data_IF_863560924659
#
_entry.id   IF_863560924659
#
_cell.length_a   1.000
_cell.length_b   1.000
_cell.length_c   1.000
_cell.angle_alpha   90.00
_cell.angle_beta   90.00
_cell.angle_gamma   90.00
#
_symmetry.space_group_name_H-M   'P 1'
#
loop_
_entity.id
_entity.type
_entity.pdbx_description
1 polymer ?
#
# COMPACT_ATOMS: atom_id res chain seq x y z
N UNK A 1 11.09 -8.66 5.89
CA UNK A 1 10.82 -9.38 5.20
C UNK A 1 9.70 -9.99 5.99
N UNK A 2 8.23 -9.32 5.57
CA UNK A 2 7.18 -9.82 5.61
C UNK A 2 6.45 -10.31 4.86
N UNK A 3 5.41 -11.56 5.47
CA UNK A 3 4.54 -12.66 4.69
C UNK A 3 2.90 -11.76 4.56
N UNK A 4 2.71 -11.84 3.42
CA UNK A 4 1.76 -11.18 2.99
C UNK A 4 0.45 -12.27 3.42
N UNK A 5 -0.90 -12.23 4.16
CA UNK A 5 -1.91 -12.79 3.78
C UNK A 5 -2.51 -13.54 3.05
N UNK A 6 -3.41 -14.56 2.68
CA UNK A 6 -3.66 -15.56 1.95
C UNK A 6 -4.85 -14.43 1.08
N UNK A 7 -5.69 -13.97 1.68
CA UNK A 7 -6.58 -12.88 0.80
C UNK A 7 -5.57 -11.78 0.00
N UNK A 8 -4.05 -11.28 0.11
CA UNK A 8 -3.59 -10.82 -0.58
C UNK A 8 -2.72 -11.32 -1.41
N UNK A 9 -2.54 -12.39 -1.39
CA UNK A 9 -1.79 -13.45 -2.22
C UNK A 9 -2.52 -14.25 -3.05
N UNK A 10 -4.19 -14.23 -3.28
CA UNK A 10 -5.28 -14.59 -4.29
C UNK A 10 -5.70 -13.28 -4.76
N UNK A 11 -5.55 -11.87 -4.51
CA UNK A 11 -5.26 -10.75 -5.67
C UNK A 11 -4.35 -10.66 -6.03
N UNK A 12 -3.38 -10.81 -5.70
CA UNK A 12 -1.67 -10.73 -6.37
C UNK A 12 -1.99 -12.21 -7.55
N UNK A 13 -2.21 -13.35 -7.34
CA UNK A 13 -2.43 -14.57 -8.10
C UNK A 13 -3.15 -13.86 -9.39
N UNK A 14 -4.65 -13.74 -9.22
CA UNK A 14 -5.55 -12.80 -10.07
C UNK A 14 -5.03 -12.31 -10.97
N UNK A 15 -4.39 -11.31 -10.55
CA UNK A 15 -3.55 -10.09 -11.71
C UNK A 15 -2.37 -10.38 -12.46
N UNK A 16 -1.40 -11.99 -11.86
CA UNK A 16 -0.42 -12.10 -12.49
C UNK A 16 -1.21 -13.31 -13.89
N UNK A 17 -2.07 -13.99 -13.15
CA UNK A 17 -2.58 -14.76 -14.58
C UNK A 17 -3.43 -14.38 -15.12
N UNK A 18 -4.21 -13.47 -14.90
CA UNK A 18 -5.30 -13.02 -15.90
C UNK A 18 -5.18 -11.95 -16.75
N UNK A 19 -3.38 -11.27 -16.22
CA UNK A 19 -3.40 -9.86 -16.85
C UNK A 19 -2.01 -10.25 -18.20
N UNK A 20 -2.94 -9.73 -19.32
CA UNK A 20 -2.56 -9.94 -20.81
C UNK A 20 -1.60 -9.04 -21.48
N UNK A 21 -0.59 -7.84 -20.32
CA UNK A 21 0.16 -6.96 -20.16
C UNK A 21 0.49 -6.41 -21.39
N UNK A 22 -0.94 -5.65 -21.62
CA UNK A 22 -1.77 -4.76 -22.48
C UNK A 22 -0.88 -3.35 -22.04
N UNK A 23 -0.33 -3.02 -20.52
CA UNK A 23 0.42 -1.89 -20.54
C UNK A 23 -0.56 -0.32 -20.50
N UNK A 24 -1.75 -0.91 -20.52
CA UNK A 24 -2.60 0.75 -20.51
C UNK A 24 -2.66 1.16 -19.43
N UNK A 25 -2.70 0.79 -18.36
CA UNK A 25 -2.91 1.70 -16.97
C UNK A 25 -1.77 1.76 -16.81
N UNK A 26 -0.47 1.69 -17.57
CA UNK A 26 0.77 2.50 -17.55
C UNK A 26 0.76 3.78 -17.71
N UNK A 27 0.42 3.97 -18.99
CA UNK A 27 0.29 5.45 -19.86
C UNK A 27 -0.01 6.94 -18.77
N UNK A 28 -0.45 6.44 -17.96
CA UNK A 28 -0.90 7.35 -16.52
C UNK A 28 -0.71 7.57 -15.59
N UNK A 29 -0.10 5.69 -15.46
CA UNK A 29 0.63 6.16 -13.71
C UNK A 29 2.27 6.31 -13.79
N UNK A 30 2.64 7.11 -13.12
CA UNK A 30 3.66 7.56 -12.97
C UNK A 30 4.63 6.37 -12.01
N UNK A 31 4.07 5.79 -11.21
CA UNK A 31 4.41 4.84 -10.32
C UNK A 31 4.47 3.57 -11.00
N UNK A 32 3.91 3.41 -11.76
CA UNK A 32 4.07 1.96 -12.55
C UNK A 32 4.74 2.01 -13.62
N UNK A 33 5.46 3.29 -14.14
CA UNK A 33 6.36 3.32 -15.35
C UNK A 33 8.13 3.38 -14.14
N UNK A 34 7.45 3.66 -13.19
CA UNK A 34 8.97 4.05 -12.20
C UNK A 34 9.41 2.43 -11.49
N UNK A 35 8.71 1.86 -11.51
CA UNK A 35 8.79 0.15 -10.24
C UNK A 35 8.77 -0.68 -11.47
N UNK A 36 8.23 -0.92 -12.70
CA UNK A 36 8.16 -2.09 -13.24
C UNK A 36 8.17 -1.61 -14.97
N UNK A 37 8.56 -2.77 -15.81
CA UNK A 37 8.34 -2.62 -17.30
C UNK A 37 6.82 -3.18 -17.34
N UNK A 38 6.27 -4.02 -16.62
CA UNK A 38 5.02 -4.61 -16.65
C UNK A 38 4.25 -4.98 -15.52
N UNK A 39 2.86 -4.87 -15.42
CA UNK A 39 2.54 -5.17 -14.25
C UNK A 39 2.53 -6.72 -13.95
N UNK A 40 2.20 -7.39 -14.90
CA UNK A 40 2.38 -8.86 -15.10
C UNK A 40 3.86 -9.61 -14.15
N UNK A 41 4.42 -9.01 -14.51
CA UNK A 41 5.89 -9.37 -14.05
C UNK A 41 6.17 -8.60 -12.80
N UNK A 42 5.96 -7.31 -12.29
CA UNK A 42 5.57 -7.40 -11.06
C UNK A 42 4.84 -8.24 -9.67
N UNK A 43 3.74 -8.35 -10.42
CA UNK A 43 3.05 -9.45 -9.83
C UNK A 43 3.17 -10.44 -9.58
N UNK A 44 4.14 -11.05 -10.67
CA UNK A 44 4.29 -12.48 -10.83
C UNK A 44 5.93 -12.93 -10.02
N UNK A 45 6.70 -11.80 -9.79
CA UNK A 45 7.95 -11.64 -8.94
C UNK A 45 7.61 -11.54 -7.48
N UNK A 46 6.42 -10.79 -7.17
CA UNK A 46 5.74 -11.04 -5.85
C UNK A 46 4.61 -12.11 -5.28
N UNK A 47 4.55 -12.80 -6.12
CA UNK A 47 4.21 -13.75 -5.83
C UNK A 47 4.98 -14.95 -5.86
N UNK A 48 6.12 -14.95 -6.36
CA UNK A 48 7.12 -15.88 -6.67
C UNK A 48 7.76 -15.85 -5.46
N UNK A 49 8.27 -14.58 -4.78
CA UNK A 49 9.20 -14.50 -3.52
C UNK A 49 8.53 -14.35 -2.38
N UNK A 50 7.14 -13.94 -2.41
CA UNK A 50 6.17 -13.91 -1.66
C UNK A 50 6.38 -13.12 -0.44
N UNK A 51 7.17 -11.90 -0.99
CA UNK A 51 7.81 -10.44 -0.09
C UNK A 51 7.63 -9.41 -1.60
N UNK A 52 7.96 -8.44 -0.89
CA UNK A 52 8.20 -7.05 -1.57
C UNK A 52 8.44 -5.65 -0.63
N UNK A 53 9.00 -5.10 -1.29
CA UNK A 53 9.64 -3.90 -0.54
C UNK A 53 8.43 -2.96 0.25
N UNK A 54 8.56 -2.44 1.24
CA UNK A 54 7.24 -1.88 2.17
C UNK A 54 7.27 -0.70 0.90
N UNK A 55 7.59 0.05 0.22
CA UNK A 55 7.95 1.25 -0.40
C UNK A 55 7.13 1.07 -2.08
N UNK A 56 7.13 0.08 -2.23
CA UNK A 56 6.43 -0.34 -3.91
C UNK A 56 5.10 -0.26 -3.22
N UNK A 57 4.17 -1.40 -2.03
CA UNK A 57 2.97 -0.89 -2.04
C UNK A 57 2.61 0.34 -1.52
N UNK A 58 3.39 1.53 -0.85
CA UNK A 58 2.93 2.60 -0.58
C UNK A 58 3.39 3.62 -1.41
N UNK A 59 4.03 3.27 -2.63
CA UNK A 59 4.30 4.45 -3.62
C UNK A 59 3.09 4.90 -4.36
N UNK A 60 2.07 3.80 -4.00
CA UNK A 60 0.81 4.00 -5.63
C UNK A 60 -0.03 4.91 -4.71
N UNK A 61 -0.58 5.38 -5.55
CA UNK A 61 -1.92 6.90 -4.82
C UNK A 61 -2.90 6.11 -5.04
N UNK A 62 -3.32 4.84 -5.20
CA UNK A 62 -4.89 4.56 -4.69
C UNK A 62 -5.74 5.45 -6.10
N UNK A 63 -5.17 6.30 -6.90
CA UNK A 63 -6.48 6.54 -7.83
C UNK A 63 -7.37 6.01 -8.96
N UNK A 64 -7.00 4.64 -9.17
CA UNK A 64 -8.29 3.94 -8.98
C UNK A 64 -8.19 3.75 -10.68
N UNK A 65 -7.12 4.86 -11.50
CA UNK A 65 -7.21 4.91 -13.15
C UNK A 65 -6.65 3.43 -13.62
N UNK A 66 -6.13 2.42 -12.82
CA UNK A 66 -5.70 1.20 -13.71
C UNK A 66 -6.94 0.56 -13.69
N UNK A 67 -7.72 0.56 -13.14
CA UNK A 67 -8.94 -0.59 -13.20
C UNK A 67 -10.31 0.30 -13.76
N UNK A 68 -10.24 1.48 -14.26
CA UNK A 68 -10.75 2.12 -15.21
C UNK A 68 -10.52 1.81 -16.57
N UNK A 69 -9.45 1.93 -17.30
CA UNK A 69 -8.41 1.76 -18.36
C UNK A 69 -8.33 0.10 -18.53
N UNK A 70 -8.28 -0.48 -17.99
CA UNK A 70 -8.19 -2.05 -17.80
C UNK A 70 -9.51 -2.89 -18.68
N UNK A 71 -9.24 -3.78 -19.65
CA UNK A 71 -10.04 -4.15 -20.35
C UNK A 71 -10.54 -5.31 -19.99
N UNK A 72 -9.84 -5.88 -19.00
CA UNK A 72 -10.38 -7.12 -17.94
C UNK A 72 -10.83 -6.50 -16.53
N UNK A 73 -10.75 -5.25 -16.47
CA UNK A 73 -10.90 -4.50 -14.88
C UNK A 73 -10.53 -5.00 -13.85
N UNK A 74 -9.42 -5.01 -14.06
CA UNK A 74 -8.44 -5.80 -12.49
C UNK A 74 -8.32 -4.82 -11.82
N UNK A 75 -8.03 -5.09 -10.47
CA UNK A 75 -7.68 -4.69 -9.77
C UNK A 75 -7.06 -4.25 -8.44
N UNK A 76 -6.00 -3.09 -9.64
CA UNK A 76 -4.65 -3.22 -8.91
C UNK A 76 -4.33 -2.63 -7.69
N UNK A 77 -5.49 -1.25 -7.83
CA UNK A 77 -5.41 -0.33 -6.56
C UNK A 77 -5.96 -0.97 -5.15
N UNK A 78 -6.43 -2.12 -5.23
CA UNK A 78 -6.97 -3.17 -4.27
C UNK A 78 -6.12 -3.88 -3.45
N UNK A 79 -5.42 -5.02 -4.83
CA UNK A 79 -4.19 -5.39 -4.16
C UNK A 79 -2.89 -4.61 -3.90
N UNK A 80 -2.64 -3.54 -4.30
CA UNK A 80 -1.93 -2.70 -3.25
C UNK A 80 -2.13 -2.20 -2.02
N UNK A 81 -3.90 -2.20 -1.91
CA UNK A 81 -3.90 -1.52 -0.65
C UNK A 81 -4.16 -2.47 0.08
N UNK A 82 -4.30 -4.20 -0.10
CA UNK A 82 -4.55 -5.20 1.04
C UNK A 82 -3.23 -5.59 1.48
N UNK A 83 -1.59 -5.17 0.44
CA UNK A 83 -0.45 -5.36 0.67
C UNK A 83 0.12 -4.14 1.39
N UNK A 84 -0.64 -3.02 1.55
CA UNK A 84 -0.40 -2.16 2.80
C UNK A 84 -0.82 -2.09 4.04
N UNK A 85 -2.54 -2.77 3.98
CA UNK A 85 -3.10 -3.14 5.15
C UNK A 85 -1.97 -4.32 5.98
N UNK A 86 -1.73 -5.84 5.30
CA UNK A 86 -1.17 -6.35 5.75
C UNK A 86 0.99 -6.00 6.34
N UNK A 87 1.45 -5.51 5.80
CA UNK A 87 2.69 -4.38 5.91
C UNK A 87 1.99 -3.86 7.28
N UNK A 88 0.92 -3.03 7.63
CA UNK A 88 1.11 -1.75 8.53
C UNK A 88 0.42 -3.42 9.92
N UNK A 89 -0.29 -4.45 9.79
CA UNK A 89 -0.52 -5.12 10.49
C UNK A 89 0.65 -6.05 11.24
N UNK A 90 1.49 -6.62 10.05
CA UNK A 90 3.00 -6.82 10.32
C UNK A 90 4.10 -6.07 11.08
N UNK A 91 3.77 -4.69 10.68
CA UNK A 91 4.34 -4.31 11.81
C UNK A 91 3.94 -3.26 12.91
N UNK A 92 2.86 -3.86 13.69
CA UNK A 92 2.53 -3.44 15.36
C UNK A 92 1.54 -2.29 14.51
N UNK A 93 0.82 -2.09 13.74
CA UNK A 93 0.13 -0.26 13.09
C UNK A 93 0.86 0.54 12.43
N UNK A 94 2.36 0.18 12.37
CA UNK A 94 2.91 1.34 11.65
C UNK A 94 3.12 1.06 10.26
N UNK A 95 2.88 1.98 9.27
CA UNK A 95 3.19 1.89 7.79
C UNK A 95 4.43 1.31 7.61
N UNK A 96 6.10 2.05 7.75
CA UNK A 96 6.92 1.91 7.95
C UNK A 96 7.52 1.47 9.06
N UNK A 97 9.06 1.00 8.90
CA UNK A 97 10.02 0.70 10.14
C UNK A 97 10.93 2.23 10.25
N UNK A 98 10.98 2.69 9.44
CA UNK A 98 11.78 3.69 9.60
C UNK A 98 11.10 5.15 10.29
N UNK A 99 9.55 5.13 10.16
CA UNK A 99 9.05 6.00 10.65
C UNK A 99 8.94 6.19 12.39
N UNK A 100 9.59 5.19 12.93
CA UNK A 100 9.06 5.04 14.34
C UNK A 100 9.22 6.31 15.45
N UNK A 101 9.83 7.53 15.11
CA UNK A 101 10.06 8.84 16.05
C UNK A 101 9.00 9.53 15.25
N UNK A 102 8.56 9.52 14.37
CA UNK A 102 7.03 10.08 13.75
C UNK A 102 5.85 9.33 15.10
N UNK A 103 5.81 8.19 15.66
CA UNK A 103 4.99 7.94 16.50
C UNK A 103 5.38 8.35 17.64
N UNK A 104 6.55 8.77 18.04
CA UNK A 104 7.20 9.18 19.72
C UNK A 104 6.82 11.02 19.53
N UNK A 105 6.91 11.94 18.28
CA UNK A 105 6.49 12.61 18.01
C UNK A 105 4.81 13.01 17.94
N UNK A 106 4.13 12.21 17.17
CA UNK A 106 2.59 12.12 17.31
C UNK A 106 1.79 11.76 18.95
N UNK A 107 2.63 10.94 19.68
CA UNK A 107 2.63 10.80 20.88
C UNK A 107 2.52 11.82 21.72
N UNK A 108 3.71 12.18 21.83
CA UNK A 108 4.32 14.06 22.66
C UNK A 108 3.51 14.92 21.99
N UNK A 109 3.34 15.33 20.82
CA UNK A 109 2.37 16.48 20.54
C UNK A 109 0.81 16.32 20.61
N UNK A 110 0.21 15.07 21.51
CA UNK A 110 -0.72 15.12 21.85
C UNK A 110 -0.81 14.85 23.53
N UNK A 111 0.14 14.41 23.84
CA UNK A 111 0.59 15.04 25.38
C UNK A 111 0.43 16.17 26.28
N UNK A 112 -0.41 16.22 27.50
CA UNK A 112 -1.23 17.33 27.95
C UNK A 112 0.14 18.23 28.27
N UNK A 113 1.37 17.25 28.92
CA UNK A 113 2.06 18.26 29.27
C UNK A 113 2.76 19.67 27.79
N UNK A 114 2.94 19.11 27.04
CA UNK A 114 3.30 19.74 25.72
C UNK A 114 2.14 20.16 24.64
N UNK A 115 1.17 20.06 24.74
CA UNK A 115 -0.23 20.28 24.40
C UNK A 115 -0.64 21.60 25.42
N UNK A 116 -0.94 23.00 24.47
CA UNK A 116 -1.13 24.13 24.90
C UNK A 116 -3.16 24.29 25.09
N UNK A 117 -3.31 23.02 24.16
CA UNK A 117 -5.01 22.65 24.11
C UNK A 117 -5.40 22.88 25.70
N UNK A 118 -6.09 24.18 26.11
CA UNK A 118 -6.53 23.83 27.27
C UNK A 118 -8.27 23.42 26.76
N UNK A 119 -8.07 21.92 27.08
CA UNK A 119 -9.55 21.01 26.89
C UNK A 119 -10.58 21.97 27.19
N UNK A 120 -11.41 22.38 26.40
CA UNK A 120 -12.43 23.37 26.45
C UNK A 120 -13.18 22.78 27.57
N UNK A 121 -13.23 23.00 29.15
CA UNK A 121 -13.83 22.50 30.17
C UNK A 121 -14.77 21.84 29.88
N UNK A 122 -14.61 20.28 30.22
CA UNK A 122 -15.65 19.68 30.49
C UNK A 122 -17.16 19.96 31.20
N UNK A 123 -17.81 21.01 30.85
CA UNK A 123 -19.22 21.01 31.44
C UNK A 123 -20.34 19.59 31.36
N UNK A 124 -19.57 19.54 32.54
CA UNK A 124 -20.65 18.66 33.24
C UNK A 124 -20.31 19.36 34.79
#
# INVERSE_FOLDING_TARGET
MTTYSEETLDLVQKIATECTACQRCMKDCLFLQSFCENPKDLFTTILATGESEPLLPFSCLLCGRCTVVCPLQLKLGESFLAMRQDLVKSNQGRPLKALRSVELHQFFSCHRFFTGDNRGGRKQ
#
